data_IF_820377942064
#
_entry.id   IF_820377942064
#
_cell.length_a   1.000
_cell.length_b   1.000
_cell.length_c   1.000
_cell.angle_alpha   90.00
_cell.angle_beta   90.00
_cell.angle_gamma   90.00
#
_symmetry.space_group_name_H-M   'P 1'
#
loop_
_entity.id
_entity.type
_entity.pdbx_description
1 polymer ?
#
# COMPACT_ATOMS: atom_id res chain seq x y z
N UNK A 1 5.26 -28.12 -11.81
CA UNK A 1 5.65 -26.62 -12.42
C UNK A 1 5.32 -25.38 -11.79
N UNK A 2 5.43 -25.12 -10.61
CA UNK A 2 5.01 -24.45 -9.48
C UNK A 2 6.23 -23.37 -8.97
N UNK A 3 7.53 -23.80 -8.29
CA UNK A 3 8.40 -23.21 -7.67
C UNK A 3 9.05 -22.40 -8.81
N UNK A 4 9.09 -21.03 -9.65
CA UNK A 4 9.76 -20.54 -9.99
C UNK A 4 9.26 -19.11 -9.04
N UNK A 5 10.18 -18.30 -8.86
CA UNK A 5 10.00 -16.85 -7.90
C UNK A 5 10.26 -16.05 -8.94
N UNK A 6 10.45 -16.03 -10.23
CA UNK A 6 10.32 -14.91 -10.99
C UNK A 6 8.33 -15.20 -11.46
N UNK A 7 8.34 -16.26 -11.81
CA UNK A 7 6.67 -15.84 -12.04
C UNK A 7 6.15 -15.90 -10.53
N UNK A 8 6.28 -16.35 -9.86
CA UNK A 8 5.58 -15.29 -8.40
C UNK A 8 5.69 -14.00 -8.53
N UNK A 9 7.01 -13.27 -8.60
CA UNK A 9 6.45 -11.92 -8.84
C UNK A 9 6.15 -11.15 -9.87
N UNK A 10 6.20 -11.83 -10.71
CA UNK A 10 4.90 -10.84 -11.97
C UNK A 10 3.51 -10.83 -11.48
N UNK A 11 2.95 -12.18 -11.08
CA UNK A 11 1.91 -12.25 -10.59
C UNK A 11 1.38 -11.38 -9.89
N UNK A 12 2.43 -11.79 -8.65
CA UNK A 12 1.67 -10.97 -7.13
C UNK A 12 1.96 -9.31 -7.67
N UNK A 13 3.08 -8.32 -8.75
CA UNK A 13 2.96 -7.33 -9.13
C UNK A 13 1.52 -7.31 -9.82
N UNK A 14 0.86 -7.88 -11.00
CA UNK A 14 -0.39 -7.53 -11.42
C UNK A 14 -1.72 -7.64 -11.09
N UNK A 15 -1.63 -8.86 -9.82
CA UNK A 15 -2.37 -8.41 -8.25
C UNK A 15 -2.78 -7.31 -7.83
N UNK A 16 -1.46 -6.96 -7.64
CA UNK A 16 -1.65 -5.19 -6.87
C UNK A 16 -2.18 -4.62 -7.54
N UNK A 17 -1.41 -4.61 -9.22
CA UNK A 17 -1.91 -3.31 -9.80
C UNK A 17 -3.63 -3.66 -10.45
N UNK A 18 -4.17 -4.54 -10.36
CA UNK A 18 -5.48 -4.79 -10.44
C UNK A 18 -6.20 -4.51 -8.98
N UNK A 19 -5.52 -4.62 -7.62
CA UNK A 19 -6.07 -4.10 -6.35
C UNK A 19 -5.98 -2.85 -6.11
N UNK A 20 -5.05 -1.91 -6.80
CA UNK A 20 -4.79 -0.69 -7.15
C UNK A 20 -5.64 0.17 -7.26
N UNK A 21 -6.33 -1.04 -8.60
CA UNK A 21 -7.66 0.15 -9.64
C UNK A 21 -8.65 -0.47 -8.98
N UNK A 22 -8.90 -1.42 -8.40
CA UNK A 22 -10.27 -2.19 -7.82
C UNK A 22 -10.61 -0.68 -6.93
N UNK A 23 -9.23 -0.73 -6.21
CA UNK A 23 -9.70 0.49 -4.78
C UNK A 23 -9.68 2.16 -5.58
N UNK A 24 -8.76 2.64 -6.65
CA UNK A 24 -9.69 3.51 -7.10
C UNK A 24 -10.70 3.85 -7.83
N UNK A 25 -11.34 2.40 -8.34
CA UNK A 25 -12.46 2.51 -9.00
C UNK A 25 -13.98 2.36 -8.69
N UNK A 26 -13.76 1.12 -7.35
CA UNK A 26 -14.79 0.09 -7.02
C UNK A 26 -14.92 0.90 -5.55
N UNK A 27 -14.15 1.29 -4.37
CA UNK A 27 -14.28 1.55 -3.12
C UNK A 27 -14.81 2.63 -2.86
N UNK A 28 -14.49 3.80 -3.76
CA UNK A 28 -14.64 5.08 -3.23
C UNK A 28 -16.54 4.89 -3.26
N UNK A 29 -17.21 4.32 -4.04
CA UNK A 29 -18.69 3.93 -4.38
C UNK A 29 -19.18 3.13 -2.98
N UNK A 30 -18.26 2.13 -2.43
CA UNK A 30 -18.95 1.83 -1.40
C UNK A 30 -18.56 1.90 -0.02
N UNK A 31 -17.26 2.81 0.35
CA UNK A 31 -16.98 2.98 1.38
C UNK A 31 -16.20 4.46 1.76
N UNK A 32 -16.28 5.15 0.73
CA UNK A 32 -16.22 6.57 0.88
C UNK A 32 -14.57 6.64 0.24
N UNK A 33 -14.34 8.11 -0.34
CA UNK A 33 -12.66 8.41 -0.47
C UNK A 33 -12.10 8.03 0.58
N UNK A 34 -12.26 8.56 1.93
CA UNK A 34 -11.36 8.43 2.98
C UNK A 34 -10.62 7.07 2.98
N UNK A 35 -11.68 6.27 3.37
CA UNK A 35 -11.20 4.67 3.21
C UNK A 35 -10.44 4.64 1.71
N UNK A 36 -10.93 4.55 0.46
CA UNK A 36 -10.23 4.37 -0.38
C UNK A 36 -8.86 4.91 -0.65
N UNK A 37 -8.65 5.84 -0.22
CA UNK A 37 -7.00 6.76 0.00
C UNK A 37 -6.79 5.84 0.73
N UNK A 38 -7.06 5.17 2.28
CA UNK A 38 -6.43 4.40 2.88
C UNK A 38 -5.40 2.99 2.62
N UNK A 39 -6.74 2.54 1.43
CA UNK A 39 -6.29 1.38 0.94
C UNK A 39 -5.61 1.22 -0.35
N UNK A 40 -5.42 2.61 -1.07
CA UNK A 40 -4.14 2.34 -2.03
C UNK A 40 -3.08 3.18 -1.29
N UNK A 41 -2.86 3.67 -0.10
CA UNK A 41 -1.66 3.54 0.31
C UNK A 41 -1.24 2.98 0.87
N UNK A 42 -1.54 1.49 1.38
CA UNK A 42 -1.51 0.38 1.95
C UNK A 42 -0.87 -0.37 0.89
N UNK A 43 -1.91 -0.36 -0.72
CA UNK A 43 -1.05 -1.10 -1.79
C UNK A 43 0.07 -0.77 -2.01
N UNK A 44 0.68 0.37 -2.57
CA UNK A 44 1.16 1.19 -3.09
C UNK A 44 2.85 1.74 -1.57
N UNK A 45 2.36 1.14 -0.58
CA UNK A 45 3.56 1.40 0.48
C UNK A 45 5.16 1.11 0.53
N UNK A 46 5.23 0.38 -0.76
CA UNK A 46 6.53 0.22 -1.08
C UNK A 46 7.31 0.49 -2.08
N UNK A 47 6.01 1.29 -3.42
CA UNK A 47 6.12 1.66 -4.40
C UNK A 47 6.84 3.19 -4.48
N UNK A 48 8.07 3.01 -5.40
CA UNK A 48 9.25 4.32 -5.16
C UNK A 48 8.22 5.94 -5.32
N UNK A 49 7.31 5.89 -6.14
CA UNK A 49 5.99 6.97 -6.19
C UNK A 49 5.38 7.34 -5.24
N UNK A 50 5.07 6.42 -3.64
CA UNK A 50 4.22 6.77 -2.39
C UNK A 50 5.11 8.05 -2.28
N UNK A 51 3.99 9.07 -2.33
CA UNK A 51 4.59 10.26 -1.62
C UNK A 51 4.05 10.02 -0.14
N UNK A 52 3.20 9.02 0.52
CA UNK A 52 2.83 9.31 1.70
C UNK A 52 4.19 8.70 2.42
N UNK A 53 5.27 7.91 2.28
CA UNK A 53 6.20 7.28 2.80
C UNK A 53 6.96 7.40 2.46
N UNK A 54 7.55 8.19 1.51
CA UNK A 54 9.00 8.74 1.34
C UNK A 54 9.69 7.85 -0.15
N UNK A 55 11.44 8.09 0.05
CA UNK A 55 12.18 7.09 -0.79
C UNK A 55 12.49 6.14 0.08
N UNK A 56 12.63 4.83 -0.78
CA UNK A 56 12.51 3.55 0.18
C UNK A 56 13.97 3.91 0.95
N UNK A 57 14.83 4.70 0.74
CA UNK A 57 16.64 4.67 1.29
C UNK A 57 16.16 5.32 2.29
N UNK A 58 15.17 6.45 2.64
CA UNK A 58 15.01 7.03 3.85
C UNK A 58 14.07 6.37 5.18
N UNK A 59 13.39 5.14 4.12
CA UNK A 59 12.67 4.53 5.62
C UNK A 59 13.50 3.39 5.79
N UNK A 60 14.22 2.73 5.08
CA UNK A 60 15.05 1.38 5.60
C UNK A 60 16.20 1.75 7.16
N UNK A 61 15.81 1.23 7.84
CA UNK A 61 16.88 1.00 8.78
C UNK A 61 17.55 -0.75 8.25
N UNK A 62 18.55 -0.94 8.99
CA UNK A 62 19.44 -2.08 8.62
C UNK A 62 18.40 -3.39 8.95
N UNK A 63 17.52 -3.46 9.55
CA UNK A 63 16.72 -4.51 9.73
C UNK A 63 14.82 -4.56 9.22
N UNK A 64 15.00 -3.33 8.97
CA UNK A 64 13.24 -3.08 8.27
C UNK A 64 12.06 -2.69 9.13
N UNK A 65 13.11 -2.11 10.27
CA UNK A 65 11.68 -2.13 11.83
C UNK A 65 11.30 -0.72 11.61
N UNK A 66 11.84 0.67 11.04
CA UNK A 66 11.30 1.72 10.85
C UNK A 66 10.54 1.61 10.18
N UNK A 67 10.67 0.99 8.98
CA UNK A 67 9.25 0.96 7.88
C UNK A 67 8.11 0.21 8.39
N UNK A 68 8.18 -1.04 9.49
CA UNK A 68 6.66 -1.07 9.82
C UNK A 68 6.01 -0.03 10.44
N UNK A 69 6.97 0.58 11.70
CA UNK A 69 6.30 1.02 12.45
C UNK A 69 5.97 2.66 12.06
N UNK A 70 6.51 3.46 10.96
CA UNK A 70 5.89 4.56 9.61
C UNK A 70 4.88 3.93 9.10
N UNK A 71 4.77 2.95 8.90
CA UNK A 71 3.50 2.12 7.98
C UNK A 71 2.67 2.18 8.57
N UNK A 72 2.44 1.44 10.38
CA UNK A 72 1.35 1.76 11.09
C UNK A 72 0.70 2.89 11.59
N UNK A 73 2.03 3.80 12.17
CA UNK A 73 1.68 4.99 12.63
C UNK A 73 0.62 5.82 11.17
N UNK A 74 0.92 6.22 10.14
CA UNK A 74 0.60 6.53 8.74
C UNK A 74 -0.80 6.03 8.71
N UNK A 75 -0.87 5.35 8.55
CA UNK A 75 -1.92 4.32 8.50
C UNK A 75 -3.06 4.47 9.51
N UNK A 76 -2.45 4.29 10.72
CA UNK A 76 -3.34 4.55 11.91
C UNK A 76 -3.70 6.29 12.11
N UNK A 77 -3.08 6.69 11.21
CA UNK A 77 -3.63 8.68 11.27
C UNK A 77 -4.72 8.53 10.08
N UNK A 78 -4.43 8.26 8.75
CA UNK A 78 -5.51 8.17 7.84
C UNK A 78 -6.95 7.83 8.42
N UNK A 79 -6.68 6.20 8.86
CA UNK A 79 -8.04 5.90 9.47
C UNK A 79 -8.71 6.52 10.43
N UNK A 80 -7.99 7.17 11.22
CA UNK A 80 -8.57 7.96 12.53
C UNK A 80 -9.44 9.67 11.50
N UNK A 81 -9.24 9.93 10.37
CA UNK A 81 -10.03 10.51 9.73
C UNK A 81 -11.08 10.27 8.99
N UNK A 82 -11.01 8.97 9.17
CA UNK A 82 -12.53 8.79 8.56
C UNK A 82 -13.59 8.63 9.86
N UNK A 83 -14.40 9.97 9.85
CA UNK A 83 -15.60 10.48 10.72
C UNK A 83 -17.14 9.90 9.71
N UNK A 84 -17.78 8.81 10.47
CA UNK A 84 -19.31 8.84 10.15
C UNK A 84 -20.20 9.94 10.47
#
# INVERSE_FOLDING_TARGET
>A
MANNPTFQRTIALKLKDYFVHLAKTKLPIAMGDKYSSVVVTCLTCLDKDNEDFGDEDEMLDERGILVAVRFMETILQKLNEISV
#
